data_IF_790815105293
#
_entry.id   IF_790815105293
#
_cell.length_a   1.000
_cell.length_b   1.000
_cell.length_c   1.000
_cell.angle_alpha   90.00
_cell.angle_beta   90.00
_cell.angle_gamma   90.00
#
_symmetry.space_group_name_H-M   'P 1'
#
loop_
_entity.id
_entity.type
_entity.pdbx_description
1 polymer ?
#
# COMPACT_ATOMS: atom_id res chain seq x y z
N UNK A 1 22.44 9.64 13.61
CA UNK A 1 20.99 9.68 12.99
C UNK A 1 20.66 8.59 12.07
N UNK A 2 20.18 7.14 12.51
CA UNK A 2 20.02 5.75 11.47
C UNK A 2 18.30 5.60 11.51
N UNK A 3 17.79 6.26 12.22
CA UNK A 3 16.42 6.10 12.62
C UNK A 3 15.37 6.60 11.33
N UNK A 4 16.06 7.28 10.25
CA UNK A 4 14.79 8.04 9.87
C UNK A 4 14.58 6.89 8.51
N UNK A 5 15.92 5.89 8.15
CA UNK A 5 16.03 4.97 6.86
C UNK A 5 15.11 3.78 6.98
N UNK A 6 14.52 3.51 8.45
CA UNK A 6 14.09 2.01 8.62
C UNK A 6 12.42 2.07 8.57
N UNK A 7 12.25 3.44 8.79
CA UNK A 7 10.85 3.37 7.90
C UNK A 7 10.05 3.55 6.52
N UNK A 8 11.51 4.49 5.84
CA UNK A 8 10.90 4.31 4.12
C UNK A 8 11.31 3.27 4.00
N UNK A 9 11.70 1.91 4.12
CA UNK A 9 12.42 0.21 4.22
C UNK A 9 10.71 -0.60 3.61
N UNK A 10 10.03 -0.23 5.20
CA UNK A 10 9.06 -0.64 5.39
C UNK A 10 7.67 -0.26 4.34
N UNK A 11 7.52 0.75 3.80
CA UNK A 11 6.32 1.41 3.11
C UNK A 11 6.73 0.94 1.93
N UNK A 12 8.06 1.07 1.47
CA UNK A 12 8.85 0.59 -0.02
C UNK A 12 8.72 -0.62 0.03
N UNK A 13 8.86 -1.42 0.53
CA UNK A 13 8.31 -2.99 0.88
C UNK A 13 7.07 -3.30 0.79
N UNK A 14 6.30 -2.65 1.76
CA UNK A 14 4.96 -2.79 0.95
C UNK A 14 4.18 -2.35 0.08
N UNK A 15 4.78 -1.30 -0.96
CA UNK A 15 4.35 -0.41 -1.90
C UNK A 15 4.79 -1.21 -2.86
N UNK A 16 6.22 -1.56 -2.87
CA UNK A 16 7.19 -2.49 -3.83
C UNK A 16 6.80 -3.85 -3.96
N UNK A 17 6.70 -4.35 -2.89
CA UNK A 17 5.30 -6.13 -3.02
C UNK A 17 4.53 -5.95 -4.03
N UNK A 18 3.62 -5.04 -3.59
CA UNK A 18 2.59 -4.73 -4.53
C UNK A 18 2.72 -3.95 -6.11
N UNK A 19 3.67 -3.16 -5.82
CA UNK A 19 3.90 -2.59 -7.46
C UNK A 19 5.32 -3.80 -8.07
N UNK A 20 6.00 -4.50 -7.32
CA UNK A 20 6.84 -5.62 -8.15
C UNK A 20 5.77 -6.10 -8.61
N UNK A 21 5.03 -6.86 -7.71
CA UNK A 21 4.53 -8.39 -8.12
C UNK A 21 3.37 -7.47 -9.05
N UNK A 22 2.27 -6.43 -9.19
CA UNK A 22 1.73 -6.42 -10.09
C UNK A 22 2.01 -5.87 -12.01
N UNK A 23 3.77 -5.62 -11.81
CA UNK A 23 4.36 -5.47 -12.79
C UNK A 23 4.15 -7.01 -13.58
N UNK A 24 4.67 -8.20 -12.72
CA UNK A 24 4.67 -9.22 -13.29
C UNK A 24 3.73 -9.89 -13.23
N UNK A 25 2.79 -9.73 -12.71
CA UNK A 25 1.57 -10.17 -12.96
C UNK A 25 0.65 -9.43 -13.49
N UNK A 26 0.50 -8.82 -14.15
CA UNK A 26 -0.46 -8.39 -15.04
C UNK A 26 -0.21 -9.11 -16.78
N UNK A 27 0.61 -9.96 -16.69
CA UNK A 27 1.07 -10.45 -18.42
C UNK A 27 -0.15 -11.50 -18.03
N UNK A 28 -0.71 -12.28 -16.65
CA UNK A 28 -0.97 -13.60 -16.80
C UNK A 28 -2.44 -13.52 -15.60
N UNK A 29 -3.10 -13.52 -15.49
CA UNK A 29 -4.88 -13.94 -14.70
C UNK A 29 -5.13 -13.29 -13.62
N UNK A 30 -5.61 -12.36 -14.27
CA UNK A 30 -6.63 -11.76 -13.39
C UNK A 30 -7.45 -12.19 -12.14
N UNK A 31 -7.81 -13.21 -12.23
CA UNK A 31 -8.09 -14.63 -11.43
C UNK A 31 -7.88 -15.19 -10.17
N UNK A 32 -6.55 -15.15 -10.24
CA UNK A 32 -5.17 -16.57 -9.96
C UNK A 32 -4.99 -15.76 -8.89
N UNK A 33 -4.71 -14.10 -8.23
CA UNK A 33 -4.24 -13.29 -7.68
C UNK A 33 -4.89 -13.53 -6.23
N UNK A 34 -6.15 -13.79 -6.14
CA UNK A 34 -7.40 -13.74 -5.36
C UNK A 34 -7.63 -14.98 -5.00
N UNK A 35 -7.52 -15.85 -5.88
CA UNK A 35 -7.77 -17.44 -5.43
C UNK A 35 -7.42 -17.86 -4.26
N UNK A 36 -6.60 -17.95 -3.25
CA UNK A 36 -5.84 -17.80 -2.39
C UNK A 36 -6.96 -17.31 -1.55
N UNK A 37 -7.44 -16.63 -1.23
CA UNK A 37 -8.34 -16.01 -0.20
C UNK A 37 -9.65 -16.42 -0.45
N UNK A 38 -10.03 -16.76 -1.23
CA UNK A 38 -11.29 -17.81 -1.38
C UNK A 38 -10.94 -19.13 -0.62
N UNK A 39 -9.96 -19.76 -1.05
CA UNK A 39 -9.51 -21.26 -0.31
C UNK A 39 -9.56 -20.61 1.17
N UNK A 40 -8.82 -19.93 1.76
CA UNK A 40 -8.42 -19.82 2.36
C UNK A 40 -9.48 -19.07 3.34
N UNK A 41 -10.42 -18.63 2.74
CA UNK A 41 -11.64 -18.16 3.52
C UNK A 41 -13.00 -18.73 3.78
N UNK A 42 -13.00 -19.84 2.58
CA UNK A 42 -13.96 -20.58 2.19
C UNK A 42 -15.13 -19.84 1.84
N UNK A 43 -15.13 -18.83 0.88
CA UNK A 43 -15.59 -17.72 0.06
C UNK A 43 -16.91 -18.14 -0.83
N UNK A 44 -18.21 -18.33 -0.64
CA UNK A 44 -18.98 -18.19 -2.12
C UNK A 44 -18.94 -17.45 -2.84
N UNK A 45 -19.04 -17.76 -4.09
CA UNK A 45 -18.78 -17.40 -5.28
C UNK A 45 -19.23 -15.59 -5.13
N UNK A 46 -20.94 -15.63 -4.67
CA UNK A 46 -21.17 -14.11 -4.67
C UNK A 46 -20.08 -13.39 -3.66
N UNK A 47 -19.66 -13.67 -2.53
CA UNK A 47 -18.87 -12.72 -1.47
C UNK A 47 -17.30 -13.00 -2.52
N UNK A 48 -16.94 -13.89 -2.86
CA UNK A 48 -15.93 -13.79 -4.11
C UNK A 48 -15.90 -12.73 -5.02
N UNK A 49 -16.94 -12.70 -5.80
CA UNK A 49 -17.08 -11.60 -6.44
C UNK A 49 -17.40 -10.16 -5.97
N UNK A 50 -17.76 -10.01 -5.29
CA UNK A 50 -17.94 -8.86 -4.15
C UNK A 50 -16.93 -8.27 -3.87
N UNK A 51 -15.95 -9.13 -2.93
CA UNK A 51 -14.53 -8.66 -3.01
C UNK A 51 -13.62 -8.72 -4.38
N UNK A 52 -13.85 -9.33 -5.28
CA UNK A 52 -13.04 -8.78 -6.71
C UNK A 52 -13.59 -7.20 -6.63
N UNK A 53 -14.70 -6.89 -6.78
CA UNK A 53 -15.03 -5.49 -7.40
C UNK A 53 -14.31 -4.24 -6.31
N UNK A 54 -14.54 -4.94 -5.09
CA UNK A 54 -14.35 -3.97 -4.32
C UNK A 54 -12.62 -3.28 -4.16
N UNK A 55 -11.78 -4.54 -4.90
CA UNK A 55 -10.39 -4.08 -4.91
C UNK A 55 -10.51 -3.44 -6.43
N UNK A 56 -11.09 -4.14 -7.35
CA UNK A 56 -11.11 -3.22 -8.74
C UNK A 56 -11.78 -1.75 -8.55
N UNK A 57 -12.72 -1.33 -7.46
CA UNK A 57 -13.01 -0.28 -7.78
C UNK A 57 -12.05 0.86 -6.80
N UNK A 58 -10.90 0.05 -6.58
CA UNK A 58 -9.96 1.27 -5.79
C UNK A 58 -8.53 1.23 -6.39
N UNK A 59 -8.71 0.33 -8.12
CA UNK A 59 -7.41 0.27 -8.55
C UNK A 59 -6.87 1.99 -8.98
N UNK A 60 -7.96 2.61 -9.35
CA UNK A 60 -7.58 3.66 -9.39
C UNK A 60 -7.18 4.74 -8.53
N UNK A 61 -7.11 4.36 -7.36
CA UNK A 61 -7.16 4.99 -6.03
C UNK A 61 -5.71 4.60 -5.12
N UNK A 62 -5.47 3.29 -6.07
CA UNK A 62 -3.89 2.52 -5.80
C UNK A 62 -2.87 3.02 -6.54
N UNK A 63 -3.41 3.11 -7.72
CA UNK A 63 -2.41 3.54 -8.80
C UNK A 63 -2.47 5.26 -8.89
N UNK A 64 -2.87 6.40 -7.88
CA UNK A 64 -2.58 7.38 -7.70
C UNK A 64 -1.91 7.52 -6.33
N UNK A 65 -2.00 6.79 -4.93
CA UNK A 65 -1.36 6.54 -4.51
C UNK A 65 0.17 6.33 -4.68
N UNK A 66 0.51 5.09 -5.57
CA UNK A 66 2.00 4.70 -6.08
C UNK A 66 2.24 5.34 -7.01
N UNK A 67 1.38 6.85 -7.28
CA UNK A 67 2.46 8.15 -8.31
C UNK A 67 2.68 8.89 -6.82
N UNK A 68 2.19 9.37 -6.33
CA UNK A 68 2.51 10.29 -5.15
C UNK A 68 4.09 9.64 -4.25
N UNK A 69 4.00 8.35 -4.03
CA UNK A 69 5.29 7.82 -3.93
C UNK A 69 6.33 7.96 -4.53
N UNK A 70 5.94 7.91 -5.62
CA UNK A 70 7.11 8.16 -6.88
C UNK A 70 7.36 9.41 -6.56
N UNK A 71 6.70 10.38 -6.62
CA UNK A 71 6.77 11.71 -6.48
C UNK A 71 7.55 11.93 -5.25
N UNK A 72 7.01 11.06 -3.80
CA UNK A 72 8.15 11.64 -2.83
C UNK A 72 9.10 11.32 -3.02
N UNK A 73 9.43 10.11 -4.03
CA UNK A 73 10.70 9.27 -3.60
C UNK A 73 12.06 10.34 -4.60
N UNK A 74 11.21 10.97 -5.58
CA UNK A 74 12.04 11.86 -6.70
C UNK A 74 12.60 13.24 -5.79
N UNK A 75 11.48 13.81 -4.91
CA UNK A 75 11.95 14.88 -4.02
C UNK A 75 12.70 14.55 -3.29
N UNK A 76 13.22 13.18 -2.71
CA UNK A 76 14.10 13.05 -1.70
C UNK A 76 15.47 12.95 -2.67
N UNK A 77 15.11 12.47 -3.84
CA UNK A 77 16.56 12.18 -4.53
C UNK A 77 16.98 13.47 -4.45
N UNK A 78 16.02 14.62 -5.04
CA UNK A 78 16.40 15.87 -5.18
C UNK A 78 17.01 16.85 -3.83
N UNK A 79 16.56 16.64 -2.82
CA UNK A 79 17.09 17.26 -1.50
C UNK A 79 18.24 16.61 -1.28
N UNK A 80 18.96 15.07 -1.67
CA UNK A 80 19.87 14.44 -1.23
C UNK A 80 20.87 15.01 -2.01
N UNK A 81 20.78 15.02 -3.36
CA UNK A 81 21.33 15.28 -4.75
C UNK A 81 22.30 16.80 -4.66
N UNK A 82 21.41 17.81 -4.19
CA UNK A 82 21.47 19.97 -3.20
C UNK A 82 22.49 19.56 -2.57
N UNK A 83 21.90 18.73 -1.11
CA UNK A 83 23.11 18.78 -0.25
C UNK A 83 24.05 18.39 -0.70
N UNK A 84 24.68 17.14 -1.56
CA UNK A 84 25.62 16.85 -1.87
C UNK A 84 26.64 17.86 -2.94
N UNK A 85 25.90 18.36 -3.34
CA UNK A 85 26.42 19.57 -4.71
C UNK A 85 26.56 20.65 -3.48
N UNK A 86 25.61 21.64 -3.39
CA UNK A 86 25.66 22.53 -2.84
C UNK A 86 26.28 22.81 -0.95
N UNK A 87 26.60 21.65 -0.22
CA UNK A 87 27.31 21.54 0.86
C UNK A 87 26.35 21.95 1.99
N UNK A 88 25.43 22.55 1.89
CA UNK A 88 23.89 22.73 2.66
C UNK A 88 22.07 22.28 2.59
N UNK A 89 21.90 22.35 3.69
CA UNK A 89 20.61 21.49 3.72
C UNK A 89 19.60 22.65 3.88
N UNK A 90 18.55 22.72 2.90
CA UNK A 90 17.49 23.94 2.83
C UNK A 90 15.98 23.37 3.89
N UNK A 91 16.35 23.36 5.41
CA UNK A 91 15.25 23.04 6.30
C UNK A 91 13.94 22.80 6.14
N UNK A 92 13.72 24.07 5.03
CA UNK A 92 12.16 24.41 4.50
C UNK A 92 11.58 23.36 3.93
N UNK A 93 12.32 23.14 2.59
CA UNK A 93 11.99 21.83 1.27
C UNK A 93 12.27 20.16 2.26
N UNK A 94 12.72 20.14 3.40
CA UNK A 94 12.67 19.43 4.34
C UNK A 94 11.77 19.40 4.81
N UNK A 95 11.22 19.73 5.28
CA UNK A 95 9.92 20.25 6.29
C UNK A 95 8.72 19.73 5.06
N UNK A 96 8.99 21.10 3.92
CA UNK A 96 7.35 20.18 2.51
C UNK A 96 7.24 18.81 2.63
N UNK A 97 8.65 17.96 2.57
CA UNK A 97 8.95 16.87 2.22
C UNK A 97 8.71 16.09 3.13
N UNK A 98 8.35 15.90 4.19
CA UNK A 98 8.13 15.55 5.98
C UNK A 98 6.88 15.95 5.93
N UNK A 99 5.96 17.16 5.47
CA UNK A 99 4.45 16.66 5.35
C UNK A 99 4.02 16.27 4.45
N UNK A 100 4.54 16.20 3.29
CA UNK A 100 4.13 15.73 2.04
C UNK A 100 4.40 13.83 2.46
N UNK A 101 5.44 13.66 2.77
CA UNK A 101 5.34 12.19 3.15
C UNK A 101 4.33 11.90 4.60
N UNK A 102 4.29 12.88 5.35
CA UNK A 102 2.85 12.52 6.55
C UNK A 102 1.32 12.28 5.81
N UNK A 103 1.29 13.18 5.23
CA UNK A 103 0.16 13.52 4.47
C UNK A 103 -0.19 11.54 3.67
N UNK A 104 1.22 11.57 2.59
CA UNK A 104 1.13 10.40 2.15
C UNK A 104 0.44 8.93 3.13
N UNK A 105 1.32 8.67 4.15
CA UNK A 105 1.49 7.78 5.04
C UNK A 105 -0.08 7.91 5.75
N UNK A 106 -0.63 8.68 5.93
CA UNK A 106 -1.74 8.74 6.46
C UNK A 106 -3.23 8.66 4.98
N UNK A 107 -2.94 8.93 4.03
CA UNK A 107 -3.75 8.64 2.88
C UNK A 107 -3.88 7.27 2.72
N UNK A 108 -2.78 6.32 2.92
CA UNK A 108 -2.57 5.18 2.31
C UNK A 108 -3.01 3.78 3.73
N UNK A 109 -2.62 4.31 4.89
CA UNK A 109 -3.42 3.90 5.76
C UNK A 109 -4.89 3.56 6.01
N UNK A 110 -5.54 4.69 5.58
CA UNK A 110 -6.97 5.00 5.43
C UNK A 110 -7.63 4.19 4.16
N UNK A 111 -6.80 4.44 3.35
CA UNK A 111 -7.06 3.38 2.47
C UNK A 111 -7.05 1.77 2.26
N UNK A 112 -5.97 1.24 2.58
CA UNK A 112 -5.56 0.22 3.39
C UNK A 112 -6.99 -0.19 4.50
N UNK A 113 -7.18 0.40 5.31
CA UNK A 113 -8.08 0.42 6.83
C UNK A 113 -9.63 0.37 6.07
N UNK A 114 -9.57 1.04 4.83
CA UNK A 114 -11.23 1.38 4.41
C UNK A 114 -11.45 0.14 3.73
N UNK A 115 -10.40 -0.54 2.87
CA UNK A 115 -10.21 -1.65 2.06
C UNK A 115 -10.71 -3.05 3.04
N UNK A 116 -10.19 -3.10 4.22
CA UNK A 116 -10.10 -4.29 4.73
C UNK A 116 -11.55 -4.39 5.84
N UNK A 117 -12.14 -3.15 6.30
CA UNK A 117 -12.90 -3.18 6.59
C UNK A 117 -14.28 -3.19 5.59
N UNK A 118 -14.22 -2.85 4.06
CA UNK A 118 -15.34 -3.22 3.13
C UNK A 118 -15.05 -4.59 3.00
N UNK A 119 -14.16 -5.32 2.80
CA UNK A 119 -13.75 -6.97 2.57
C UNK A 119 -14.69 -7.05 3.50
N UNK A 120 -13.94 -6.99 5.48
CA UNK A 120 -14.50 -7.59 5.90
C UNK A 120 -16.09 -7.92 6.61
N UNK A 121 -16.93 -6.71 6.03
CA UNK A 121 -18.36 -6.66 5.90
C UNK A 121 -19.28 -7.41 4.84
N UNK A 122 -18.23 -8.34 3.57
CA UNK A 122 -18.72 -9.06 3.19
C UNK A 122 -19.29 -10.52 2.97
N UNK A 123 -17.94 -10.71 4.75
CA UNK A 123 -17.96 -11.87 5.31
C UNK A 123 -18.59 -11.94 6.37
N UNK A 124 -19.10 -13.25 7.06
CA UNK A 124 -19.18 -13.62 8.41
C UNK A 124 -18.97 -13.57 9.55
N UNK A 125 -19.06 -13.86 10.54
CA UNK A 125 -18.48 -13.47 11.58
C UNK A 125 -16.92 -14.20 11.61
N UNK A 126 -17.24 -15.86 10.88
CA UNK A 126 -15.88 -16.58 11.66
C UNK A 126 -15.33 -15.95 10.54
N UNK A 127 -15.86 -15.89 9.00
CA UNK A 127 -14.82 -15.85 8.30
C UNK A 127 -14.04 -14.55 8.13
N UNK A 128 -14.84 -13.38 8.46
CA UNK A 128 -13.99 -11.91 9.13
C UNK A 128 -13.20 -12.44 10.17
N UNK A 129 -13.41 -13.35 11.20
CA UNK A 129 -12.23 -13.62 12.14
C UNK A 129 -10.94 -13.78 11.51
N UNK A 130 -11.02 -14.86 10.33
CA UNK A 130 -10.00 -15.59 10.22
C UNK A 130 -9.23 -14.54 9.02
N UNK A 131 -10.29 -13.78 8.40
CA UNK A 131 -9.33 -12.50 7.23
C UNK A 131 -8.71 -11.70 8.17
N UNK A 132 -8.58 -11.38 9.48
CA UNK A 132 -8.54 -10.43 10.65
C UNK A 132 -7.06 -11.10 10.54
N UNK A 133 -6.94 -12.04 11.53
CA UNK A 133 -5.97 -12.97 11.85
C UNK A 133 -4.85 -12.91 10.86
N UNK A 134 -5.04 -13.39 9.71
CA UNK A 134 -4.33 -13.04 8.24
C UNK A 134 -3.53 -11.83 8.31
N UNK A 135 -4.02 -10.71 8.17
CA UNK A 135 -4.27 -9.41 7.95
C UNK A 135 -3.17 -8.94 9.04
N UNK A 136 -3.40 -9.02 10.30
CA UNK A 136 -3.05 -8.98 11.39
C UNK A 136 -1.25 -9.75 11.52
N UNK A 137 -1.03 -10.59 10.94
CA UNK A 137 -0.16 -11.17 10.74
C UNK A 137 0.58 -10.92 9.41
N UNK A 138 0.20 -10.26 8.64
CA UNK A 138 0.99 -9.61 7.45
C UNK A 138 1.47 -8.64 7.68
N UNK A 139 1.13 -7.37 8.91
CA UNK A 139 1.46 -5.86 9.10
C UNK A 139 2.45 -6.10 10.11
N UNK A 140 2.66 -6.91 11.16
CA UNK A 140 4.23 -7.13 12.04
C UNK A 140 5.08 -7.73 11.26
#
# INVERSE_FOLDING_TARGET
MVIVIGVVAGVSAHLGYFNTYSAEMRATSGLNEMEWLRSELDLTEEQFARITRLHDDRESEIRTLSRKVRDLELMLAELEAERVTEGYVDYLEIRNYMEAKRKLDEACSKSTNDLIASVGDVMDLEQRRRYLTIVQGSLN
#
